data_IF_777366601529
#
_entry.id   IF_777366601529
#
_cell.length_a   1.000
_cell.length_b   1.000
_cell.length_c   1.000
_cell.angle_alpha   90.00
_cell.angle_beta   90.00
_cell.angle_gamma   90.00
#
_symmetry.space_group_name_H-M   'P 1'
#
loop_
_entity.id
_entity.type
_entity.pdbx_description
1 polymer ?
#
# COMPACT_ATOMS: atom_id res chain seq x y z
N UNK A 1 -34.03 -3.17 22.76
CA UNK A 1 -33.91 -2.42 22.33
C UNK A 1 -31.58 -2.54 21.99
N UNK A 2 -32.06 -3.25 20.41
CA UNK A 2 -30.12 -3.72 20.33
C UNK A 2 -29.86 -2.64 19.44
N UNK A 3 -28.74 -2.08 19.82
CA UNK A 3 -27.90 -1.23 19.26
C UNK A 3 -26.92 -1.62 17.71
N UNK A 4 -27.31 -1.73 16.65
CA UNK A 4 -26.20 -2.72 15.69
C UNK A 4 -25.07 -1.48 15.31
N UNK A 5 -24.15 -1.84 15.25
CA UNK A 5 -22.65 -0.70 15.14
C UNK A 5 -22.26 -1.62 13.92
N UNK A 6 -22.53 -0.83 12.33
CA UNK A 6 -22.07 -1.07 11.22
C UNK A 6 -21.15 -0.47 11.16
N UNK A 7 -20.35 -1.14 10.40
CA UNK A 7 -18.88 -1.16 10.34
C UNK A 7 -18.48 0.02 9.60
N UNK A 8 -17.05 0.73 9.38
CA UNK A 8 -16.45 1.61 8.69
C UNK A 8 -15.23 1.56 8.34
N UNK A 9 -14.86 -0.17 8.03
CA UNK A 9 -13.45 -0.63 7.05
C UNK A 9 -13.27 0.60 6.46
N UNK A 10 -12.42 1.87 7.32
CA UNK A 10 -11.51 2.85 6.29
C UNK A 10 -10.31 1.99 6.24
N UNK A 11 -10.03 2.13 4.98
CA UNK A 11 -8.64 1.40 4.86
C UNK A 11 -7.26 2.11 5.52
N UNK A 12 -7.06 1.32 6.48
CA UNK A 12 -5.94 2.23 7.79
C UNK A 12 -4.22 2.28 6.63
N UNK A 13 -4.51 2.45 5.27
CA UNK A 13 -3.34 2.78 4.70
C UNK A 13 -2.76 4.00 5.04
N UNK A 14 -1.97 4.78 5.19
CA UNK A 14 -0.62 6.01 5.38
C UNK A 14 -1.42 6.76 6.60
N UNK A 15 -1.79 6.33 8.13
CA UNK A 15 -1.22 7.13 9.03
C UNK A 15 0.82 7.01 9.31
N UNK A 16 0.77 8.12 8.56
CA UNK A 16 2.46 8.19 9.21
C UNK A 16 3.32 6.65 9.39
N UNK A 17 4.29 7.31 8.14
CA UNK A 17 5.99 5.84 8.18
C UNK A 17 6.43 7.28 9.10
N UNK A 18 6.21 6.58 10.10
CA UNK A 18 6.99 6.94 11.95
C UNK A 18 8.18 6.18 11.51
N UNK A 19 9.39 6.27 10.88
CA UNK A 19 10.60 5.77 11.05
C UNK A 19 11.17 6.34 11.88
N UNK A 20 10.90 5.80 12.99
CA UNK A 20 11.70 5.67 14.61
C UNK A 20 12.92 5.04 14.06
N UNK A 21 13.93 5.83 14.44
CA UNK A 21 15.14 5.52 14.68
C UNK A 21 15.50 4.24 15.69
N UNK A 22 15.46 2.90 15.33
CA UNK A 22 15.91 1.94 15.93
C UNK A 22 16.98 1.10 15.69
N UNK A 23 17.16 -0.03 16.54
CA UNK A 23 18.66 -0.73 16.75
C UNK A 23 19.47 -0.54 15.38
N UNK A 24 18.66 -1.12 14.71
CA UNK A 24 19.04 -1.90 13.03
C UNK A 24 18.56 -1.20 11.78
N UNK A 25 18.04 0.57 12.31
CA UNK A 25 17.52 1.35 11.37
C UNK A 25 18.95 1.36 10.08
N UNK A 26 20.04 1.52 10.64
CA UNK A 26 21.37 1.61 10.01
C UNK A 26 21.51 1.06 8.30
N UNK A 27 20.62 -0.35 8.70
CA UNK A 27 20.72 -1.80 7.98
C UNK A 27 20.27 -1.53 6.42
N UNK A 28 20.55 -0.95 5.58
CA UNK A 28 19.85 -1.17 4.00
C UNK A 28 20.31 -2.30 2.81
N UNK A 29 20.99 -3.14 3.54
CA UNK A 29 21.12 -4.34 2.66
C UNK A 29 22.42 -5.18 3.12
N UNK A 30 22.64 -6.34 2.85
CA UNK A 30 23.94 -7.08 2.79
C UNK A 30 25.34 -6.47 2.36
N UNK A 31 25.22 -5.84 1.77
CA UNK A 31 26.41 -5.09 0.85
C UNK A 31 27.74 -5.71 0.42
N UNK A 32 26.80 -6.67 -0.44
CA UNK A 32 27.77 -7.79 -1.50
C UNK A 32 27.68 -6.75 -2.55
N UNK A 33 28.55 -7.41 -3.34
CA UNK A 33 29.05 -7.45 -4.62
C UNK A 33 28.37 -8.22 -5.53
N UNK A 34 28.19 -8.07 -6.68
CA UNK A 34 27.51 -8.86 -7.98
C UNK A 34 28.42 -10.09 -8.19
N UNK A 35 29.53 -10.44 -7.32
CA UNK A 35 30.09 -11.54 -7.53
C UNK A 35 30.04 -12.51 -5.99
N UNK A 36 29.08 -11.67 -5.25
CA UNK A 36 28.11 -12.59 -4.04
C UNK A 36 29.73 -12.26 -2.95
N UNK A 37 30.72 -11.23 -3.42
CA UNK A 37 32.00 -10.74 -1.74
C UNK A 37 31.50 -10.09 -1.26
N UNK A 38 31.57 -10.01 -0.07
CA UNK A 38 31.20 -8.68 1.22
C UNK A 38 32.44 -7.97 1.00
N UNK A 39 32.14 -6.80 1.01
CA UNK A 39 32.78 -5.46 1.09
C UNK A 39 32.90 -5.18 2.59
N UNK A 40 33.98 -4.78 2.94
CA UNK A 40 34.32 -4.55 4.43
C UNK A 40 33.43 -3.54 5.16
N UNK A 41 32.78 -2.58 4.09
CA UNK A 41 31.83 -1.70 5.24
C UNK A 41 30.93 -1.22 3.73
N UNK A 42 29.90 -1.22 4.19
CA UNK A 42 28.76 -1.24 2.74
C UNK A 42 27.02 -1.38 3.48
N UNK A 43 26.23 -0.72 3.17
CA UNK A 43 25.04 -0.76 3.48
C UNK A 43 24.94 -0.93 4.52
N UNK A 44 25.70 -0.28 5.29
CA UNK A 44 25.46 -0.13 6.73
C UNK A 44 25.30 -1.32 7.75
N UNK A 45 26.56 -2.14 6.88
CA UNK A 45 26.83 -3.65 7.41
C UNK A 45 28.55 -3.43 7.86
N UNK A 46 29.15 -3.89 8.45
CA UNK A 46 30.48 -3.56 9.00
C UNK A 46 30.66 -5.32 9.18
N UNK A 47 31.99 -5.82 8.90
CA UNK A 47 32.64 -7.10 9.02
C UNK A 47 31.60 -8.27 8.99
N UNK A 48 31.78 -9.43 9.64
CA UNK A 48 31.29 -10.53 9.39
C UNK A 48 30.88 -10.51 7.74
N UNK A 49 32.07 -11.05 7.36
CA UNK A 49 32.32 -11.74 5.57
C UNK A 49 32.01 -12.82 5.54
N UNK A 50 32.57 -14.11 6.20
CA UNK A 50 31.63 -15.47 5.61
C UNK A 50 30.35 -15.47 6.23
N UNK A 51 29.72 -14.80 7.12
CA UNK A 51 28.02 -14.62 7.78
C UNK A 51 27.71 -13.99 6.56
N UNK A 52 27.89 -12.99 5.73
CA UNK A 52 27.41 -11.87 5.00
C UNK A 52 27.37 -13.02 3.88
N UNK A 53 28.43 -13.45 3.53
CA UNK A 53 28.87 -14.20 1.90
C UNK A 53 27.55 -15.74 1.82
N UNK A 54 27.73 -16.14 3.42
CA UNK A 54 26.66 -16.90 3.48
C UNK A 54 25.35 -16.79 2.97
N UNK A 55 24.83 -15.56 3.78
CA UNK A 55 23.29 -14.85 3.75
C UNK A 55 23.24 -14.00 2.35
N UNK A 56 24.43 -14.18 1.57
CA UNK A 56 24.12 -13.73 -0.03
C UNK A 56 23.49 -15.12 -1.00
N UNK A 57 24.42 -16.23 -0.73
CA UNK A 57 23.79 -17.22 -1.45
C UNK A 57 22.55 -17.51 -1.22
N UNK A 58 22.49 -17.80 0.50
CA UNK A 58 20.52 -17.94 0.77
C UNK A 58 20.12 -16.97 -0.11
N UNK A 59 20.18 -15.79 -0.24
CA UNK A 59 19.59 -14.55 -0.62
C UNK A 59 19.02 -14.89 -2.04
N UNK A 60 20.20 -15.13 -3.18
CA UNK A 60 20.03 -15.62 -4.21
C UNK A 60 19.27 -16.98 -4.57
N UNK A 61 19.45 -17.94 -3.49
CA UNK A 61 19.19 -19.11 -3.83
C UNK A 61 17.19 -19.29 -3.25
N UNK A 62 16.91 -18.25 -2.98
CA UNK A 62 15.64 -17.75 -2.28
C UNK A 62 14.71 -16.77 -3.48
N UNK A 63 15.75 -15.74 -4.26
CA UNK A 63 15.20 -15.04 -5.26
C UNK A 63 14.90 -16.28 -6.97
N UNK A 64 15.67 -17.17 -6.57
CA UNK A 64 15.66 -18.06 -7.79
C UNK A 64 14.58 -18.98 -7.61
N UNK A 65 14.06 -19.32 -6.65
CA UNK A 65 12.46 -20.04 -5.87
C UNK A 65 12.96 -21.43 -6.14
N UNK A 66 14.24 -21.75 -5.76
CA UNK A 66 15.01 -23.02 -6.00
C UNK A 66 14.90 -23.90 -4.53
N UNK A 67 14.53 -23.18 -3.16
CA UNK A 67 14.25 -23.48 -2.16
C UNK A 67 13.19 -23.52 -1.19
N UNK A 68 12.49 -23.86 -0.73
CA UNK A 68 11.10 -23.82 -0.12
C UNK A 68 11.18 -24.94 1.08
N UNK A 69 10.69 -24.77 2.31
CA UNK A 69 10.66 -25.24 3.37
C UNK A 69 11.87 -25.92 4.05
N UNK A 70 12.89 -24.97 3.83
CA UNK A 70 14.18 -24.88 4.89
C UNK A 70 14.23 -24.19 5.37
N UNK A 71 15.10 -24.25 6.58
CA UNK A 71 14.99 -23.75 8.35
C UNK A 71 16.32 -23.17 7.98
N UNK A 72 17.16 -22.07 8.29
CA UNK A 72 18.37 -21.89 8.10
C UNK A 72 18.58 -20.60 9.86
N UNK A 73 19.51 -21.60 10.52
CA UNK A 73 19.91 -21.20 11.89
C UNK A 73 21.21 -20.31 11.89
N UNK A 74 21.30 -19.11 12.14
CA UNK A 74 22.48 -18.46 12.70
C UNK A 74 22.66 -18.20 14.02
N UNK A 75 23.83 -19.15 14.40
CA UNK A 75 23.99 -19.74 16.44
C UNK A 75 25.92 -18.31 16.16
N UNK A 76 25.71 -18.13 17.34
CA UNK A 76 27.37 -16.97 17.89
C UNK A 76 26.59 -16.67 18.86
N UNK A 77 27.72 -15.94 19.61
CA UNK A 77 27.51 -15.21 21.21
C UNK A 77 26.98 -13.74 20.69
N UNK A 78 25.86 -13.28 21.91
CA UNK A 78 25.47 -12.35 21.62
C UNK A 78 26.13 -11.02 21.32
N UNK A 79 25.44 -10.42 20.81
CA UNK A 79 26.08 -9.06 20.09
C UNK A 79 27.04 -9.18 18.74
N UNK A 80 26.80 -10.30 18.09
CA UNK A 80 27.23 -10.42 16.96
C UNK A 80 27.17 -10.38 15.50
N UNK A 81 25.64 -9.78 15.99
CA UNK A 81 24.68 -9.00 14.95
C UNK A 81 24.24 -10.15 13.82
N UNK A 82 23.71 -11.08 14.48
CA UNK A 82 22.44 -12.39 13.69
C UNK A 82 21.38 -11.75 13.10
N UNK A 83 20.90 -10.18 14.37
CA UNK A 83 19.68 -10.07 14.12
C UNK A 83 20.04 -9.15 12.96
N UNK A 84 20.84 -8.51 12.99
CA UNK A 84 21.46 -7.48 11.75
C UNK A 84 21.56 -8.37 10.37
N UNK A 85 21.88 -9.06 10.39
CA UNK A 85 22.04 -9.96 9.04
C UNK A 85 20.86 -10.56 8.59
N UNK A 86 19.83 -10.77 9.56
CA UNK A 86 18.27 -10.78 9.33
C UNK A 86 18.02 -10.15 8.84
N UNK A 87 18.09 -8.63 9.06
CA UNK A 87 17.61 -7.65 8.72
C UNK A 87 18.12 -7.10 7.25
N UNK A 88 19.15 -7.62 7.22
CA UNK A 88 20.20 -6.67 5.67
C UNK A 88 19.61 -8.12 5.02
N UNK A 89 19.31 -9.17 5.01
CA UNK A 89 18.74 -10.35 3.81
C UNK A 89 17.05 -9.45 3.61
N UNK A 90 16.61 -8.88 4.73
CA UNK A 90 15.15 -8.55 4.37
C UNK A 90 15.15 -7.76 3.67
N UNK A 91 15.56 -5.94 3.81
CA UNK A 91 16.16 -5.09 3.21
C UNK A 91 16.76 -5.60 1.48
N UNK A 92 17.21 -6.59 1.80
CA UNK A 92 18.29 -7.13 0.11
C UNK A 92 17.20 -8.26 -0.37
N UNK A 93 16.21 -8.51 -0.09
CA UNK A 93 14.77 -8.96 -0.79
C UNK A 93 13.87 -8.04 -1.35
N UNK A 94 14.06 -6.58 -0.77
CA UNK A 94 12.95 -5.26 -1.37
C UNK A 94 11.77 -5.79 -0.37
N UNK A 95 10.94 -4.47 -0.77
CA UNK A 95 9.62 -3.77 -0.15
C UNK A 95 8.92 -4.92 -0.28
N UNK A 96 8.75 -5.41 -1.54
CA UNK A 96 7.97 -6.89 -2.30
C UNK A 96 7.49 -8.10 -1.68
N UNK A 97 8.50 -8.82 -0.97
CA UNK A 97 8.90 -9.86 -0.29
C UNK A 97 8.26 -9.23 1.34
N UNK A 98 7.15 -10.15 1.58
CA UNK A 98 6.81 -10.09 3.43
C UNK A 98 7.88 -10.76 3.94
N UNK A 99 7.94 -9.76 5.07
CA UNK A 99 9.03 -10.20 6.18
C UNK A 99 8.73 -10.29 7.50
N UNK A 100 8.29 -11.17 8.40
CA UNK A 100 7.82 -11.51 9.93
C UNK A 100 8.84 -11.37 10.62
N UNK A 101 8.93 -10.60 11.51
CA UNK A 101 9.66 -11.00 12.90
C UNK A 101 9.05 -11.27 13.87
N UNK A 102 9.42 -12.22 14.20
CA UNK A 102 8.95 -12.99 15.67
C UNK A 102 9.70 -13.46 16.68
N UNK A 103 9.52 -12.91 17.91
CA UNK A 103 10.12 -13.19 19.12
C UNK A 103 9.47 -14.80 19.56
N UNK A 104 10.11 -15.64 20.38
CA UNK A 104 9.38 -16.88 20.79
C UNK A 104 8.81 -16.45 21.99
N UNK A 105 8.68 -15.38 22.52
CA UNK A 105 7.75 -15.23 23.81
C UNK A 105 6.47 -15.03 23.00
N UNK A 106 6.63 -14.63 21.59
CA UNK A 106 5.11 -13.95 20.73
C UNK A 106 4.22 -15.17 21.04
N UNK A 107 4.75 -16.30 20.84
CA UNK A 107 3.78 -17.53 20.29
C UNK A 107 3.14 -17.98 21.60
N UNK A 108 3.37 -17.21 22.97
CA UNK A 108 3.01 -18.12 24.10
C UNK A 108 1.87 -17.36 24.67
N UNK A 109 0.68 -17.34 24.47
CA UNK A 109 -0.33 -16.79 24.23
C UNK A 109 -1.82 -17.40 25.22
N UNK A 110 -2.63 -16.46 25.52
CA UNK A 110 -3.60 -17.40 26.57
C UNK A 110 -4.48 -17.11 25.76
N UNK A 111 -4.67 -16.27 24.80
CA UNK A 111 -6.16 -15.96 23.77
C UNK A 111 -6.13 -16.96 22.45
N UNK A 112 -4.71 -17.82 22.24
CA UNK A 112 -4.25 -18.89 21.21
C UNK A 112 -3.79 -19.50 21.10
N UNK A 113 -3.80 -21.12 20.62
CA UNK A 113 -3.09 -21.99 20.82
C UNK A 113 -1.60 -21.75 20.19
N UNK A 114 -0.52 -22.29 20.86
CA UNK A 114 0.81 -22.07 20.44
C UNK A 114 0.82 -22.28 19.02
N UNK A 115 0.33 -23.75 18.48
CA UNK A 115 -0.10 -23.87 16.63
C UNK A 115 -0.58 -23.11 15.67
N UNK A 116 -1.82 -22.29 16.50
CA UNK A 116 -2.48 -21.59 15.25
C UNK A 116 -1.66 -20.32 15.42
N UNK A 117 -0.53 -19.79 16.44
CA UNK A 117 0.45 -18.64 16.61
C UNK A 117 1.10 -18.78 15.34
N UNK A 118 2.16 -20.10 15.25
CA UNK A 118 2.92 -20.53 14.46
C UNK A 118 2.49 -20.19 13.04
N UNK A 119 0.98 -21.29 12.95
CA UNK A 119 0.27 -21.77 11.55
C UNK A 119 -0.05 -19.90 11.24
N UNK A 120 -0.53 -18.82 11.76
CA UNK A 120 -0.56 -17.57 11.55
C UNK A 120 0.52 -16.79 10.98
N UNK A 121 1.95 -16.69 11.76
CA UNK A 121 3.35 -16.63 11.53
C UNK A 121 3.57 -16.91 10.13
N UNK A 122 3.39 -18.23 9.66
CA UNK A 122 3.86 -18.84 8.37
C UNK A 122 2.74 -18.16 7.60
N UNK A 123 1.58 -18.56 7.66
CA UNK A 123 0.96 -17.35 6.50
C UNK A 123 0.87 -16.26 6.34
N UNK A 124 0.96 -15.28 7.34
CA UNK A 124 2.13 -14.04 7.38
C UNK A 124 3.06 -13.53 6.44
N UNK A 125 3.89 -14.65 6.48
CA UNK A 125 5.60 -14.47 5.58
C UNK A 125 5.77 -14.84 4.18
N UNK A 126 3.91 -15.57 4.26
CA UNK A 126 3.63 -16.13 2.40
C UNK A 126 2.65 -14.91 1.63
N UNK A 127 3.76 -14.33 0.93
CA UNK A 127 2.73 -13.34 -0.25
C UNK A 127 2.24 -13.82 -1.15
N UNK A 128 1.11 -13.11 -1.94
CA UNK A 128 0.61 -13.95 -2.92
C UNK A 128 0.15 -12.64 -3.82
N UNK A 129 0.79 -12.32 -4.96
CA UNK A 129 0.81 -11.20 -5.86
C UNK A 129 -0.36 -11.17 -6.72
N UNK A 130 -1.55 -10.51 -7.18
CA UNK A 130 -2.40 -10.91 -7.72
C UNK A 130 -2.00 -9.22 -8.83
N UNK A 131 -1.88 -9.27 -9.82
CA UNK A 131 -2.24 -8.24 -10.79
C UNK A 131 -3.69 -8.11 -11.42
N UNK A 132 -3.78 -7.19 -11.40
CA UNK A 132 -4.88 -6.51 -11.78
C UNK A 132 -5.19 -5.47 -12.95
N UNK A 133 -5.92 -5.67 -13.88
CA UNK A 133 -6.04 -4.43 -15.23
C UNK A 133 -7.76 -3.21 -14.65
N UNK A 134 -7.50 -2.08 -14.31
CA UNK A 134 -8.39 -2.11 -14.19
C UNK A 134 -8.50 -0.19 -15.04
N UNK A 135 -9.55 0.02 -15.45
CA UNK A 135 -9.96 0.67 -16.54
C UNK A 135 -10.09 2.35 -15.46
N UNK A 136 -9.48 3.10 -15.67
CA UNK A 136 -9.74 4.49 -14.89
C UNK A 136 -9.98 5.63 -16.06
N UNK A 137 -11.05 6.39 -15.87
CA UNK A 137 -10.99 7.68 -16.62
C UNK A 137 -10.49 8.65 -15.77
N UNK A 138 -9.76 9.43 -16.22
CA UNK A 138 -9.11 10.55 -15.19
C UNK A 138 -9.37 12.14 -16.19
N UNK A 139 -9.97 13.15 -15.65
CA UNK A 139 -10.12 14.56 -16.46
C UNK A 139 -10.67 15.78 -15.44
N UNK A 140 -10.78 16.96 -15.84
CA UNK A 140 -11.08 17.72 -15.34
C UNK A 140 -12.72 17.67 -15.38
N UNK A 141 -13.40 18.09 -14.87
CA UNK A 141 -15.25 18.48 -14.88
C UNK A 141 -15.48 19.91 -15.46
N UNK A 142 -15.64 19.60 -16.64
CA UNK A 142 -16.42 20.92 -17.17
C UNK A 142 -17.23 21.60 -16.50
N UNK A 143 -18.45 20.49 -16.59
CA UNK A 143 -20.13 20.27 -16.55
C UNK A 143 -20.38 19.46 -15.58
N UNK A 144 -21.58 19.68 -14.63
CA UNK A 144 -22.35 18.71 -13.84
C UNK A 144 -24.05 19.26 -14.44
N UNK A 145 -24.85 18.11 -14.61
CA UNK A 145 -25.66 18.88 -14.63
C UNK A 145 -26.44 17.49 -14.17
N UNK A 146 -27.55 17.22 -12.66
CA UNK A 146 -28.13 16.55 -12.35
C UNK A 146 -29.69 16.81 -12.53
N UNK A 147 -30.01 16.08 -13.17
CA UNK A 147 -31.63 15.99 -13.45
C UNK A 147 -32.24 15.49 -11.89
N UNK A 148 -33.60 16.49 -11.55
CA UNK A 148 -34.04 15.37 -10.16
C UNK A 148 -35.69 16.04 -10.99
N UNK A 149 -36.28 14.60 -10.77
CA UNK A 149 -37.73 14.63 -10.91
C UNK A 149 -38.31 15.24 -9.96
N UNK A 150 -39.63 16.18 -10.41
CA UNK A 150 -40.37 16.97 -9.62
C UNK A 150 -40.81 16.70 -8.39
N UNK A 151 -41.03 15.70 -8.11
CA UNK A 151 -41.99 14.69 -7.04
C UNK A 151 -41.21 14.01 -6.10
N UNK A 152 -39.60 14.41 -6.25
CA UNK A 152 -38.40 13.68 -5.28
C UNK A 152 -38.61 11.72 -4.98
N UNK A 153 -39.72 11.44 -6.29
CA UNK A 153 -39.29 9.98 -5.79
C UNK A 153 -39.46 9.36 -7.34
N UNK A 154 -38.23 9.60 -8.19
CA UNK A 154 -37.56 9.16 -9.63
C UNK A 154 -35.97 9.01 -9.72
N UNK A 155 -35.44 8.64 -9.55
CA UNK A 155 -34.48 7.94 -10.38
C UNK A 155 -33.24 8.76 -11.23
N UNK A 156 -32.38 9.57 -10.07
CA UNK A 156 -31.25 10.71 -10.47
C UNK A 156 -31.09 10.12 -11.77
N UNK A 157 -30.79 11.13 -12.93
CA UNK A 157 -30.20 10.59 -14.01
C UNK A 157 -29.11 12.17 -14.62
N UNK A 158 -28.27 11.95 -14.75
CA UNK A 158 -27.44 13.22 -14.82
C UNK A 158 -25.85 13.19 -16.22
N UNK A 159 -25.98 14.08 -16.49
CA UNK A 159 -24.69 14.16 -17.17
C UNK A 159 -23.60 15.01 -16.50
N UNK A 160 -22.40 14.44 -17.14
CA UNK A 160 -21.03 14.75 -16.68
C UNK A 160 -20.12 14.61 -17.76
N UNK A 161 -19.51 16.46 -18.01
CA UNK A 161 -18.77 16.49 -19.52
C UNK A 161 -17.13 16.64 -18.17
N UNK A 162 -16.52 15.60 -19.18
CA UNK A 162 -14.83 15.15 -18.29
C UNK A 162 -14.06 15.96 -19.48
N UNK A 163 -12.91 16.59 -19.29
CA UNK A 163 -12.32 17.39 -20.41
C UNK A 163 -10.55 17.02 -20.08
N UNK A 164 -10.15 16.09 -20.55
CA UNK A 164 -8.55 15.94 -20.82
C UNK A 164 -7.99 17.30 -21.79
N UNK A 165 -6.63 17.51 -22.21
CA UNK A 165 -5.66 18.18 -23.22
C UNK A 165 -6.21 17.90 -24.35
N UNK A 166 -6.79 16.71 -24.65
CA UNK A 166 -7.08 16.27 -26.15
C UNK A 166 -8.34 16.19 -26.58
N UNK A 167 -9.15 15.64 -25.40
CA UNK A 167 -10.61 14.86 -25.38
C UNK A 167 -11.51 15.80 -24.58
N UNK A 168 -12.84 15.92 -24.58
CA UNK A 168 -13.74 16.15 -24.69
C UNK A 168 -14.87 15.20 -24.48
N UNK A 169 -15.41 14.65 -23.40
CA UNK A 169 -16.17 13.95 -23.55
C UNK A 169 -17.26 14.19 -22.53
N UNK A 170 -19.01 13.72 -23.16
CA UNK A 170 -19.93 13.90 -21.99
C UNK A 170 -20.77 12.36 -21.86
N UNK A 171 -20.35 12.14 -20.07
CA UNK A 171 -21.06 10.90 -19.88
C UNK A 171 -22.12 10.77 -18.98
N UNK A 172 -23.29 9.90 -19.36
CA UNK A 172 -24.75 9.79 -18.96
C UNK A 172 -24.24 8.95 -17.26
N UNK A 173 -24.79 9.74 -16.95
CA UNK A 173 -24.55 9.20 -14.71
C UNK A 173 -25.91 9.07 -14.30
N UNK A 174 -25.51 7.54 -13.98
CA UNK A 174 -26.74 6.76 -13.09
C UNK A 174 -26.63 7.72 -11.64
N UNK A 175 -27.79 6.59 -11.18
CA UNK A 175 -28.21 7.50 -9.37
C UNK A 175 -26.56 7.08 -8.86
N UNK A 176 -26.07 5.86 -8.66
CA UNK A 176 -25.07 5.44 -7.70
C UNK A 176 -23.58 6.41 -8.17
N UNK A 177 -23.54 6.52 -9.37
CA UNK A 177 -22.64 7.76 -9.91
C UNK A 177 -22.51 9.08 -9.10
N UNK A 178 -24.03 9.74 -9.29
CA UNK A 178 -24.47 11.31 -8.73
C UNK A 178 -24.06 11.25 -7.41
N UNK A 179 -24.41 9.95 -6.55
CA UNK A 179 -24.51 9.63 -4.91
C UNK A 179 -23.04 9.84 -5.07
N UNK A 180 -22.47 9.20 -5.42
CA UNK A 180 -20.52 9.16 -5.67
C UNK A 180 -20.38 10.62 -5.11
N UNK A 181 -20.67 11.33 -6.29
CA UNK A 181 -19.77 12.55 -6.46
C UNK A 181 -20.22 13.13 -6.02
N UNK A 182 -21.72 13.40 -5.28
CA UNK A 182 -22.30 14.61 -4.03
C UNK A 182 -21.42 13.83 -2.69
N UNK A 183 -21.04 12.81 -2.67
CA UNK A 183 -20.27 12.16 -1.44
C UNK A 183 -19.18 12.80 -1.79
N UNK A 184 -18.30 12.76 -2.58
CA UNK A 184 -16.62 13.47 -2.83
C UNK A 184 -16.83 14.87 -2.80
N UNK A 185 -17.98 15.43 -2.92
CA UNK A 185 -18.27 16.87 -2.94
C UNK A 185 -17.77 17.58 -4.55
N UNK A 186 -17.99 16.70 -5.44
CA UNK A 186 -17.11 16.95 -6.89
C UNK A 186 -17.40 18.34 -7.53
N UNK A 187 -16.91 19.10 -7.83
CA UNK A 187 -17.54 20.18 -8.41
C UNK A 187 -16.30 20.79 -9.50
N UNK A 188 -17.08 22.28 -10.47
CA UNK A 188 -16.82 22.04 -11.74
C UNK A 188 -15.57 22.74 -11.71
N UNK A 189 -14.40 22.24 -12.25
CA UNK A 189 -12.85 22.59 -11.93
C UNK A 189 -12.53 21.78 -11.42
N UNK A 190 -12.84 21.00 -10.86
CA UNK A 190 -11.83 19.55 -10.28
C UNK A 190 -11.46 18.34 -10.99
N UNK A 191 -10.27 17.98 -10.69
CA UNK A 191 -9.87 16.46 -11.54
C UNK A 191 -10.20 15.22 -10.87
N UNK A 192 -11.16 14.72 -11.17
CA UNK A 192 -11.46 13.31 -10.85
C UNK A 192 -10.87 12.36 -11.44
N UNK A 193 -10.99 11.25 -10.33
CA UNK A 193 -10.32 9.68 -11.29
C UNK A 193 -11.98 9.03 -11.21
N UNK A 194 -12.13 8.53 -11.89
CA UNK A 194 -13.45 7.45 -11.90
C UNK A 194 -13.09 5.74 -12.32
N UNK A 195 -12.90 5.12 -11.84
CA UNK A 195 -12.99 3.86 -11.74
C UNK A 195 -14.15 2.66 -12.06
N UNK A 196 -14.09 2.86 -13.43
CA UNK A 196 -15.16 2.33 -14.48
C UNK A 196 -16.07 0.70 -13.84
N UNK A 197 -14.82 0.21 -13.11
CA UNK A 197 -15.51 -1.13 -12.56
C UNK A 197 -16.08 -1.31 -11.51
N UNK A 198 -15.63 -0.19 -10.56
CA UNK A 198 -15.82 0.10 -8.96
C UNK A 198 -17.45 1.54 -9.31
N UNK A 199 -17.01 1.91 -10.15
CA UNK A 199 -17.64 3.43 -9.77
C UNK A 199 -17.37 4.29 -9.12
N UNK A 200 -16.19 3.81 -8.40
CA UNK A 200 -15.84 4.67 -7.10
C UNK A 200 -14.93 6.19 -8.10
N UNK A 201 -15.80 6.91 -7.07
CA UNK A 201 -14.89 8.87 -7.89
C UNK A 201 -13.70 9.19 -6.47
N UNK A 202 -13.39 9.41 -7.28
CA UNK A 202 -11.86 9.89 -5.91
C UNK A 202 -11.34 11.44 -6.39
N UNK A 203 -11.49 12.41 -6.14
CA UNK A 203 -11.01 13.56 -6.29
C UNK A 203 -9.69 14.14 -5.78
N UNK A 204 -9.07 14.03 -7.60
CA UNK A 204 -7.60 14.12 -7.60
C UNK A 204 -7.05 15.51 -6.94
N UNK A 205 -7.65 16.86 -7.49
CA UNK A 205 -7.65 17.90 -6.82
C UNK A 205 -8.66 18.97 -7.38
N UNK A 206 -7.87 20.10 -8.07
CA UNK A 206 -8.62 21.17 -8.52
C UNK A 206 -7.72 21.90 -9.89
N UNK A 207 -8.33 22.53 -10.92
CA UNK A 207 -7.44 22.91 -12.05
C UNK A 207 -7.10 23.73 -11.70
N UNK A 208 -5.89 23.97 -12.29
CA UNK A 208 -5.19 25.89 -11.82
C UNK A 208 -5.97 26.52 -13.01
N UNK A 209 -6.48 26.56 -13.82
CA UNK A 209 -7.11 27.18 -14.72
C UNK A 209 -8.78 28.13 -13.85
N UNK A 210 -9.01 26.98 -13.23
CA UNK A 210 -10.24 27.51 -12.58
C UNK A 210 -10.02 27.69 -11.08
N UNK A 211 -8.93 27.26 -10.61
CA UNK A 211 -9.02 27.76 -9.00
C UNK A 211 -8.95 29.41 -8.56
N UNK A 212 -8.62 30.10 -9.89
CA UNK A 212 -8.92 31.33 -9.55
C UNK A 212 -10.26 31.47 -9.31
N UNK A 213 -10.87 31.38 -10.04
CA UNK A 213 -12.76 31.46 -9.36
C UNK A 213 -13.16 31.25 -8.17
N UNK A 214 -11.94 30.51 -7.37
CA UNK A 214 -12.56 29.83 -6.42
C UNK A 214 -11.80 30.58 -4.86
N UNK A 215 -10.91 31.18 -5.22
CA UNK A 215 -9.93 31.92 -4.01
C UNK A 215 -10.80 32.86 -3.24
N UNK A 216 -11.92 33.63 -3.79
CA UNK A 216 -12.80 34.27 -3.54
C UNK A 216 -14.00 33.36 -2.12
N UNK A 217 -14.14 32.13 -1.94
CA UNK A 217 -14.67 32.04 -0.94
C UNK A 217 -13.49 31.44 0.07
N UNK A 218 -12.80 32.06 1.11
CA UNK A 218 -12.60 31.86 1.81
C UNK A 218 -13.39 30.76 2.69
N UNK A 219 -12.48 29.74 3.56
CA UNK A 219 -13.71 28.90 4.80
C UNK A 219 -14.72 29.18 5.42
N UNK A 220 -15.58 29.69 5.51
CA UNK A 220 -16.40 29.94 6.37
C UNK A 220 -17.59 28.07 7.05
#
# INVERSE_FOLDING_TARGET
>A
MTATATGAQGAAADLTRMERIGAHSHIRGLGLDDALEPRKTSQGMVGQLQARKAAGVILEMIKEGKIAGRAILMAGAPGTGKTAIAMGMAQALGADVPFTMLAASEIFSLEMSKTEALTQAFRRSIGVRIKEETELIEGEVVEIQIDRAEAGVGAKIGKLTLKTTDMETVYDLGQKMIESLNKEKASVGDVITIDKATGKITKLGRSFARARDYDAMGAD
#
